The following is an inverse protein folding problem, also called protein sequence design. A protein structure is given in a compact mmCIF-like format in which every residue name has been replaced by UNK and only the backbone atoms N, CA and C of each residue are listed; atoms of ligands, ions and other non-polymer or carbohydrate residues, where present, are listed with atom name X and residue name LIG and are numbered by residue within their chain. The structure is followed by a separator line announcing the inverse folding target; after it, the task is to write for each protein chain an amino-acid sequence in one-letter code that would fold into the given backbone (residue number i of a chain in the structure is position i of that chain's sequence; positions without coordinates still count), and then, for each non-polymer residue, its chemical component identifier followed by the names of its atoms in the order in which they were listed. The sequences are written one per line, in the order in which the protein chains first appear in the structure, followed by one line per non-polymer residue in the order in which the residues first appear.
data_IF_035609473331
#
_entry.id   IF_035609473331
#
_cell.length_a   1.000
_cell.length_b   1.000
_cell.length_c   1.000
_cell.angle_alpha   90.00
_cell.angle_beta   90.00
_cell.angle_gamma   90.00
#
_symmetry.space_group_name_H-M   'P 1'
#
loop_
_entity.id
_entity.type
_entity.pdbx_description
1 polymer ?
#
# COMPACT_ATOMS: atom_id res chain seq x y z
N UNK A 1 8.82 16.86 61.12
CA UNK A 1 10.11 15.78 61.87
C UNK A 1 9.43 14.30 61.66
N UNK A 2 9.91 13.47 60.64
CA UNK A 2 9.35 11.87 60.72
C UNK A 2 9.67 11.65 61.80
N UNK A 3 8.76 10.59 62.27
CA UNK A 3 9.29 9.72 63.36
C UNK A 3 10.43 8.84 63.20
N UNK A 4 11.51 9.83 63.82
CA UNK A 4 13.05 9.25 63.38
C UNK A 4 13.65 7.97 63.59
N UNK A 5 12.82 7.63 64.58
CA UNK A 5 13.59 6.04 64.73
C UNK A 5 13.14 5.34 63.84
N UNK A 6 12.11 5.10 62.30
CA UNK A 6 11.98 4.50 61.56
C UNK A 6 12.35 5.02 60.33
N UNK A 7 12.91 5.98 59.99
CA UNK A 7 13.79 6.51 58.65
C UNK A 7 15.28 6.21 58.94
N UNK A 8 15.98 5.71 57.61
CA UNK A 8 17.52 5.88 57.39
C UNK A 8 17.94 7.28 56.99
N UNK A 9 18.81 7.81 56.88
CA UNK A 9 19.43 9.29 56.17
C UNK A 9 18.14 9.87 56.15
N UNK A 10 18.94 11.54 55.82
CA UNK A 10 18.37 13.17 56.00
C UNK A 10 17.13 13.71 55.43
N UNK A 11 16.56 13.81 56.51
CA UNK A 11 15.57 15.18 56.32
C UNK A 11 14.06 14.47 55.27
N UNK A 12 13.84 13.04 55.85
CA UNK A 12 13.04 12.55 55.37
C UNK A 12 11.49 12.43 56.58
N UNK A 13 10.83 12.82 56.06
CA UNK A 13 9.39 12.76 56.52
C UNK A 13 8.35 12.07 56.18
N UNK A 14 7.93 11.19 57.18
CA UNK A 14 7.03 10.03 56.92
C UNK A 14 7.76 8.89 57.69
N UNK A 15 7.47 7.64 57.53
CA UNK A 15 7.72 6.47 57.89
C UNK A 15 8.66 5.61 56.84
N UNK A 16 9.46 4.59 57.53
CA UNK A 16 9.92 3.33 56.85
C UNK A 16 11.07 3.98 55.23
N UNK A 17 11.01 5.15 55.42
CA UNK A 17 12.03 5.80 54.58
C UNK A 17 13.54 5.46 54.61
N UNK A 18 14.31 5.05 53.30
CA UNK A 18 15.54 4.69 53.49
C UNK A 18 16.22 5.72 52.40
N UNK A 19 17.26 6.64 52.48
CA UNK A 19 18.08 7.59 51.82
C UNK A 19 17.48 8.89 52.34
N UNK A 20 17.73 10.12 51.42
CA UNK A 20 17.70 11.37 51.73
C UNK A 20 16.58 12.03 51.39
N UNK A 21 15.76 13.33 52.30
CA UNK A 21 14.56 14.00 51.15
C UNK A 21 13.70 13.41 50.50
N UNK A 22 13.38 12.28 51.44
CA UNK A 22 11.77 11.44 51.11
C UNK A 22 10.36 12.19 51.70
N UNK A 23 9.55 11.90 51.51
CA UNK A 23 8.08 12.61 51.99
C UNK A 23 7.40 11.02 51.74
N UNK A 24 6.67 10.47 52.54
CA UNK A 24 5.46 10.00 52.69
C UNK A 24 6.44 8.13 53.39
N UNK A 25 5.67 7.34 52.73
CA UNK A 25 6.08 5.75 53.51
C UNK A 25 6.85 4.71 52.38
N UNK A 26 7.43 4.53 53.39
CA UNK A 26 8.64 3.14 52.31
C UNK A 26 9.03 3.34 51.17
N UNK A 27 9.96 4.68 51.20
CA UNK A 27 10.45 4.94 50.21
C UNK A 27 12.04 4.36 49.97
N UNK A 28 12.56 4.18 48.99
CA UNK A 28 14.29 3.92 48.73
C UNK A 28 15.25 4.69 47.91
N UNK A 29 16.26 5.70 48.26
CA UNK A 29 16.59 6.37 47.71
C UNK A 29 16.33 7.70 48.28
N UNK A 30 16.50 8.88 46.95
CA UNK A 30 16.41 10.21 47.40
C UNK A 30 15.15 11.04 46.54
N UNK A 31 14.83 11.63 47.34
CA UNK A 31 13.98 13.11 47.16
C UNK A 31 12.34 12.45 46.30
N UNK A 32 12.37 11.49 47.23
CA UNK A 32 11.12 10.73 46.51
C UNK A 32 9.59 11.33 47.31
N UNK A 33 8.58 11.36 46.32
CA UNK A 33 7.39 11.81 47.25
C UNK A 33 5.74 10.52 46.77
N UNK A 34 5.71 10.34 47.74
CA UNK A 34 4.61 9.20 47.96
C UNK A 34 4.76 7.85 48.71
N UNK A 35 4.70 6.69 48.14
CA UNK A 35 4.82 5.46 48.74
C UNK A 35 5.53 4.43 47.80
N UNK A 36 6.43 4.07 48.46
CA UNK A 36 7.12 2.74 48.07
C UNK A 36 7.76 2.84 46.32
N UNK A 37 8.22 4.02 46.98
CA UNK A 37 9.29 4.53 45.67
C UNK A 37 10.55 3.93 45.51
N UNK A 38 11.52 3.81 44.70
CA UNK A 38 12.36 3.74 44.60
C UNK A 38 13.86 3.87 43.70
N UNK A 39 14.63 4.88 44.08
CA UNK A 39 15.38 5.51 42.96
C UNK A 39 15.62 7.02 43.73
N UNK A 40 15.31 7.79 42.68
CA UNK A 40 15.51 9.72 42.34
C UNK A 40 14.40 10.33 42.04
N UNK A 41 13.43 10.80 42.91
CA UNK A 41 13.05 12.19 42.44
C UNK A 41 11.55 12.00 41.48
N UNK A 42 10.96 10.10 42.28
CA UNK A 42 9.83 9.50 41.65
C UNK A 42 8.47 10.70 42.80
N UNK A 43 7.43 10.81 41.89
CA UNK A 43 6.13 11.47 42.80
C UNK A 43 5.06 10.13 42.23
N UNK A 44 4.70 9.45 43.70
CA UNK A 44 3.21 8.88 43.49
C UNK A 44 3.82 7.37 44.41
N UNK A 45 3.25 6.06 43.51
CA UNK A 45 3.04 4.85 44.33
C UNK A 45 4.15 4.03 43.32
N UNK A 46 4.94 2.96 43.99
CA UNK A 46 5.61 2.26 43.54
C UNK A 46 6.47 1.95 42.34
N UNK A 47 7.08 3.25 42.00
CA UNK A 47 8.05 3.76 40.72
C UNK A 47 9.43 3.53 41.19
N UNK A 48 9.76 3.04 39.98
CA UNK A 48 11.01 2.64 40.18
C UNK A 48 12.60 3.15 39.39
N UNK A 49 13.38 3.68 39.41
CA UNK A 49 14.22 5.05 38.91
C UNK A 49 14.49 6.14 39.03
N UNK A 50 14.14 7.01 38.19
CA UNK A 50 14.23 8.23 38.13
C UNK A 50 13.48 9.41 37.62
N UNK A 51 12.74 10.48 38.11
CA UNK A 51 12.08 11.17 37.81
C UNK A 51 10.74 10.26 37.29
N UNK A 52 9.83 9.61 37.81
CA UNK A 52 8.79 9.08 37.49
C UNK A 52 7.46 9.38 38.07
N UNK A 53 6.76 9.62 37.44
CA UNK A 53 5.09 10.55 38.23
C UNK A 53 4.14 9.22 37.77
N UNK A 54 3.15 8.94 39.10
CA UNK A 54 2.24 8.15 38.61
C UNK A 54 2.36 6.91 39.41
N UNK A 55 1.98 5.71 39.03
CA UNK A 55 1.57 4.42 39.51
C UNK A 55 2.52 3.71 38.53
N UNK A 56 3.24 2.59 39.63
CA UNK A 56 4.45 1.06 38.90
C UNK A 56 5.30 1.51 37.87
N UNK A 57 5.76 3.02 37.64
CA UNK A 57 6.40 3.28 35.78
C UNK A 57 7.96 2.66 36.96
N UNK A 58 8.54 2.00 35.47
CA UNK A 58 10.41 2.08 35.70
C UNK A 58 11.38 2.16 34.93
N UNK A 59 12.61 2.86 35.38
CA UNK A 59 12.95 3.20 34.06
C UNK A 59 13.05 4.86 34.62
N UNK A 60 12.83 6.19 33.65
CA UNK A 60 13.36 7.45 33.49
C UNK A 60 12.40 8.18 33.14
N UNK A 61 11.97 9.52 33.94
CA UNK A 61 11.02 10.93 33.28
C UNK A 61 9.65 9.89 32.81
N UNK A 62 8.73 8.84 32.93
CA UNK A 62 7.76 8.60 33.00
C UNK A 62 6.97 9.31 33.53
N UNK A 63 5.32 9.82 33.03
CA UNK A 63 4.30 10.03 33.48
C UNK A 63 3.11 9.19 33.41
N UNK A 64 2.29 8.25 34.03
CA UNK A 64 1.71 7.42 34.16
C UNK A 64 1.48 6.58 34.64
N UNK A 65 0.88 5.48 34.47
CA UNK A 65 0.53 3.92 34.64
C UNK A 65 1.50 2.97 34.12
N UNK A 66 2.16 2.31 34.78
CA UNK A 66 3.14 0.85 34.51
C UNK A 66 4.24 1.12 33.22
N UNK A 67 4.41 1.96 32.46
CA UNK A 67 5.19 2.52 31.74
C UNK A 67 6.63 1.63 32.47
N UNK A 68 7.58 1.32 31.23
CA UNK A 68 8.92 0.59 31.59
C UNK A 68 9.88 1.65 30.31
N UNK A 69 10.97 1.97 30.46
CA UNK A 69 12.00 2.82 29.97
C UNK A 69 11.84 4.67 30.07
N UNK A 70 12.04 5.03 29.21
CA UNK A 70 12.20 6.43 28.98
C UNK A 70 11.29 7.30 28.83
N UNK A 71 10.67 8.72 29.06
CA UNK A 71 10.20 9.45 28.88
C UNK A 71 8.24 8.92 28.07
N UNK A 72 8.12 7.95 28.72
CA UNK A 72 6.48 7.60 28.45
C UNK A 72 5.59 8.23 29.22
N UNK A 73 4.63 8.84 28.56
CA UNK A 73 3.46 8.84 29.11
C UNK A 73 2.22 8.33 28.46
N UNK A 74 1.07 8.55 29.66
CA UNK A 74 0.10 7.13 29.27
C UNK A 74 0.23 5.97 30.58
N UNK A 75 0.12 4.53 29.14
CA UNK A 75 -0.07 4.10 30.56
C UNK A 75 0.25 2.49 29.66
N UNK A 76 0.98 1.63 30.64
CA UNK A 76 1.81 0.50 30.23
C UNK A 76 2.79 0.77 28.69
N UNK A 77 3.10 1.71 28.12
CA UNK A 77 4.42 1.63 27.42
C UNK A 77 5.58 1.29 27.71
N UNK A 78 6.49 0.54 26.92
CA UNK A 78 7.42 0.12 26.51
C UNK A 78 8.44 0.55 25.56
N UNK A 79 9.73 1.64 26.31
CA UNK A 79 10.43 1.56 25.41
C UNK A 79 10.44 3.29 25.58
N UNK A 80 10.66 4.09 24.72
CA UNK A 80 11.61 5.21 24.75
C UNK A 80 10.38 6.31 24.39
N UNK A 81 10.05 7.09 24.85
CA UNK A 81 9.09 9.00 24.47
C UNK A 81 8.18 8.13 23.30
N UNK A 82 7.10 7.37 24.50
CA UNK A 82 5.75 7.04 23.68
C UNK A 82 4.80 7.70 24.69
N UNK A 83 3.67 8.10 23.87
CA UNK A 83 2.34 8.84 24.38
C UNK A 83 1.23 8.12 23.90
N UNK A 84 0.77 7.56 24.97
CA UNK A 84 -0.77 6.79 24.95
C UNK A 84 -1.01 5.34 26.00
N UNK A 85 -1.15 4.33 24.78
CA UNK A 85 -1.48 2.87 25.76
C UNK A 85 -0.91 1.76 24.70
N UNK A 86 -0.21 1.26 25.80
CA UNK A 86 0.64 0.19 25.62
C UNK A 86 1.59 -0.22 24.33
N UNK A 87 1.87 1.12 23.85
CA UNK A 87 2.98 1.13 22.76
C UNK A 87 4.24 0.79 23.13
N UNK A 88 5.14 -0.24 22.47
CA UNK A 88 6.56 -0.51 22.54
C UNK A 88 7.51 -0.26 21.51
N UNK A 89 8.72 0.10 21.47
CA UNK A 89 9.28 0.55 20.80
C UNK A 89 9.79 2.50 21.38
N UNK A 90 9.56 3.17 20.15
CA UNK A 90 10.17 4.46 20.28
C UNK A 90 9.51 5.09 18.96
N UNK A 91 9.01 6.69 20.48
CA UNK A 91 8.52 7.89 19.48
C UNK A 91 7.18 7.14 19.21
N UNK A 92 6.45 6.67 19.13
CA UNK A 92 5.20 6.14 19.14
C UNK A 92 4.05 6.81 19.84
N UNK A 93 2.80 7.23 18.92
CA UNK A 93 1.96 7.72 19.59
C UNK A 93 0.68 7.11 19.36
N UNK A 94 -0.29 7.04 20.65
CA UNK A 94 -1.69 6.50 20.17
C UNK A 94 -1.80 5.43 20.95
N UNK A 95 -2.15 4.03 20.11
CA UNK A 95 -2.61 2.78 21.19
C UNK A 95 -2.12 1.16 20.45
N UNK A 96 -1.25 0.73 21.32
CA UNK A 96 -0.85 -0.43 20.83
C UNK A 96 0.31 -0.69 19.35
N UNK A 97 0.80 0.57 19.22
CA UNK A 97 2.18 0.69 18.29
C UNK A 97 3.32 -0.29 18.60
N UNK A 98 3.88 -1.07 17.61
CA UNK A 98 5.58 -1.52 17.96
C UNK A 98 6.39 -1.58 17.09
N UNK A 99 7.31 -0.52 17.36
CA UNK A 99 8.61 -0.30 16.60
C UNK A 99 8.68 0.82 16.81
N UNK A 100 8.95 2.23 15.86
CA UNK A 100 9.47 3.24 15.80
C UNK A 100 8.57 4.55 14.96
N UNK A 101 8.06 5.45 15.56
CA UNK A 101 7.29 6.67 14.86
C UNK A 101 6.26 6.06 14.61
N UNK A 102 5.37 5.68 14.91
CA UNK A 102 4.24 5.23 14.58
C UNK A 102 3.21 6.03 15.19
N UNK A 103 1.99 6.27 14.56
CA UNK A 103 0.77 7.20 14.89
C UNK A 103 -0.58 6.96 14.70
N UNK A 104 -1.34 6.28 15.72
CA UNK A 104 -2.28 5.83 15.37
C UNK A 104 -2.26 4.47 16.47
N UNK A 105 -3.48 3.43 15.62
CA UNK A 105 -3.33 2.35 16.34
C UNK A 105 -3.23 0.83 15.73
N UNK A 106 -2.30 0.64 16.10
CA UNK A 106 -1.89 -1.25 15.96
C UNK A 106 -1.12 -0.73 14.95
N UNK A 107 -0.68 0.10 14.70
CA UNK A 107 0.97 -0.10 13.28
C UNK A 107 1.84 -0.68 13.85
N UNK A 108 2.92 -1.84 13.04
CA UNK A 108 3.79 -2.50 13.24
C UNK A 108 4.82 -2.18 12.38
N UNK A 109 6.29 -1.68 12.98
CA UNK A 109 7.39 -0.94 12.23
C UNK A 109 7.94 0.11 12.10
N UNK A 110 7.69 1.22 11.26
CA UNK A 110 8.51 2.37 11.19
C UNK A 110 7.91 3.20 10.62
N UNK A 111 7.36 4.27 11.07
CA UNK A 111 6.88 5.64 10.27
C UNK A 111 5.24 5.70 9.63
N UNK A 112 4.89 4.48 10.61
CA UNK A 112 3.56 4.60 10.10
C UNK A 112 2.35 5.39 10.53
N UNK A 113 1.13 5.69 10.01
CA UNK A 113 0.14 6.46 10.37
C UNK A 113 -0.96 6.07 9.78
N UNK A 114 -1.75 5.59 11.17
CA UNK A 114 -3.33 5.19 10.58
C UNK A 114 -3.40 4.05 11.66
N UNK A 115 -4.35 2.83 10.89
CA UNK A 115 -4.69 2.10 11.66
C UNK A 115 -4.16 0.60 11.27
N UNK A 116 -3.44 -0.05 11.77
CA UNK A 116 -2.86 -1.98 11.30
C UNK A 116 -2.48 -1.70 10.40
N UNK A 117 -1.35 -0.36 10.29
CA UNK A 117 -0.44 -0.85 9.14
C UNK A 117 0.63 -1.35 9.58
N UNK A 118 1.43 -2.22 8.78
CA UNK A 118 2.72 -3.31 9.02
C UNK A 118 3.85 -2.76 7.42
N UNK A 119 4.99 -2.55 8.46
CA UNK A 119 6.07 -2.57 7.48
C UNK A 119 6.23 -1.00 7.52
N UNK A 120 6.78 0.12 6.47
CA UNK A 120 7.41 1.14 6.51
C UNK A 120 6.75 2.49 5.82
N UNK A 121 6.97 3.50 6.35
CA UNK A 121 5.55 4.77 5.87
C UNK A 121 4.51 4.58 5.24
N UNK A 122 4.06 3.35 5.93
CA UNK A 122 2.66 3.86 5.45
C UNK A 122 1.75 4.68 6.16
N UNK A 123 0.10 5.08 5.40
CA UNK A 123 -0.42 6.13 5.75
C UNK A 123 -2.03 5.30 5.65
N UNK A 124 -2.99 5.20 6.55
CA UNK A 124 -4.26 4.72 6.35
C UNK A 124 -4.35 3.54 6.98
N UNK A 125 -5.02 2.67 6.61
CA UNK A 125 -5.71 1.60 7.14
C UNK A 125 -5.15 -0.23 6.52
N UNK A 126 -4.47 -0.88 7.29
CA UNK A 126 -4.43 -2.07 7.21
C UNK A 126 -3.81 -2.45 5.97
N UNK A 127 -2.24 -1.18 5.60
CA UNK A 127 -1.31 -1.18 4.71
C UNK A 127 -0.29 -2.42 5.35
N UNK A 128 0.36 -3.31 4.20
CA UNK A 128 1.61 -3.75 4.46
C UNK A 128 2.47 -3.41 3.39
N UNK A 129 3.76 -3.44 3.18
CA UNK A 129 5.12 -3.02 2.49
C UNK A 129 5.26 -1.55 2.90
N UNK A 130 5.72 -1.19 2.00
CA UNK A 130 6.18 0.63 2.02
C UNK A 130 5.53 1.32 1.27
N UNK A 131 5.91 2.58 2.11
CA UNK A 131 5.54 3.79 1.43
C UNK A 131 3.47 3.56 0.74
N UNK A 132 2.66 3.12 1.44
CA UNK A 132 1.31 2.64 0.83
C UNK A 132 0.75 3.63 1.82
N UNK A 133 -0.50 4.33 0.77
CA UNK A 133 -1.61 4.91 1.18
C UNK A 133 -2.88 4.60 0.84
N UNK A 134 -3.56 4.82 1.86
CA UNK A 134 -5.21 4.30 1.66
C UNK A 134 -5.33 2.98 2.33
N UNK A 135 -6.28 2.12 2.03
CA UNK A 135 -6.86 0.79 2.48
C UNK A 135 -5.77 -0.23 2.09
N UNK A 136 -6.09 -0.74 2.86
CA UNK A 136 -5.41 -2.75 2.37
C UNK A 136 -4.10 -2.50 1.47
N UNK A 137 -3.27 -1.89 1.30
CA UNK A 137 -2.06 -2.32 0.07
C UNK A 137 -1.71 -2.96 -0.05
N UNK A 138 -0.68 -3.88 -0.13
CA UNK A 138 0.47 -4.60 -0.17
C UNK A 138 1.58 -3.92 -0.89
N UNK A 139 2.84 -4.30 -0.71
CA UNK A 139 3.64 -4.18 -2.08
C UNK A 139 4.24 -2.63 -1.57
N UNK A 140 4.70 -2.04 -2.71
CA UNK A 140 5.56 -0.91 -2.69
C UNK A 140 4.89 0.13 -3.37
N UNK A 141 4.41 1.28 -2.23
CA UNK A 141 4.38 2.62 -3.58
C UNK A 141 2.70 2.72 -4.35
N UNK A 142 2.05 2.53 -3.42
CA UNK A 142 0.64 2.06 -4.01
C UNK A 142 0.11 3.54 -3.07
N UNK A 143 -1.41 4.05 -3.92
CA UNK A 143 -1.66 4.50 -3.41
C UNK A 143 -3.43 4.32 -3.44
N UNK A 144 -4.57 4.01 -2.79
CA UNK A 144 -5.98 4.02 -3.03
C UNK A 144 -6.70 2.75 -2.45
N UNK A 145 -7.03 1.47 -2.50
CA UNK A 145 -7.74 0.07 -2.38
C UNK A 145 -7.44 -0.82 -3.06
N UNK A 146 -6.63 -1.71 -2.07
CA UNK A 146 -6.52 -2.98 -1.87
C UNK A 146 -5.46 -3.62 -3.58
N UNK A 147 -4.50 -2.79 -3.49
CA UNK A 147 -3.45 -3.22 -4.60
C UNK A 147 -2.33 -3.87 -3.88
N UNK A 148 -2.60 -5.14 -4.61
CA UNK A 148 -0.92 -5.80 -4.40
C UNK A 148 0.52 -5.79 -5.43
N UNK A 149 0.25 -4.98 -5.83
CA UNK A 149 1.65 -5.32 -6.37
C UNK A 149 2.37 -3.92 -6.06
N UNK A 150 3.19 -3.10 -7.30
CA UNK A 150 4.04 -2.08 -6.97
C UNK A 150 3.48 -0.54 -8.09
N UNK A 151 3.88 0.21 -7.37
CA UNK A 151 3.46 1.46 -7.89
C UNK A 151 2.02 1.50 -8.56
N UNK A 152 1.09 1.13 -7.97
CA UNK A 152 -0.22 1.73 -8.62
C UNK A 152 -0.80 2.44 -7.56
N UNK A 153 -1.77 3.04 -8.62
CA UNK A 153 -2.83 4.18 -7.92
C UNK A 153 -4.39 3.31 -8.53
N UNK A 154 -5.29 3.40 -7.50
CA UNK A 154 -6.34 2.97 -7.71
C UNK A 154 -6.64 1.50 -7.06
N UNK A 155 -7.80 1.17 -7.34
CA UNK A 155 -8.71 -0.46 -6.70
C UNK A 155 -8.12 -1.48 -7.42
N UNK A 156 -7.57 -2.28 -6.62
CA UNK A 156 -7.79 -3.70 -6.51
C UNK A 156 -6.67 -3.78 -7.72
N UNK A 157 -5.51 -3.65 -7.94
CA UNK A 157 -4.37 -3.95 -9.22
C UNK A 157 -3.46 -4.82 -8.29
N UNK A 158 -3.06 -6.30 -9.02
CA UNK A 158 -2.19 -7.07 -8.68
C UNK A 158 -1.16 -6.62 -9.67
N UNK A 159 -0.88 -6.14 -10.32
CA UNK A 159 -0.04 -5.68 -11.00
C UNK A 159 0.85 -4.70 -10.74
N UNK A 160 2.19 -4.40 -11.38
CA UNK A 160 3.17 -2.97 -11.36
C UNK A 160 2.42 -2.68 -12.33
N UNK A 161 2.98 -0.90 -11.56
CA UNK A 161 2.57 0.20 -12.91
C UNK A 161 1.65 0.71 -13.30
N UNK A 162 0.47 -0.15 -12.31
CA UNK A 162 -1.26 0.22 -12.75
C UNK A 162 -1.74 1.51 -12.14
N UNK A 163 -2.57 2.26 -13.52
CA UNK A 163 -3.43 3.47 -12.63
C UNK A 163 -4.85 2.88 -13.24
N UNK A 164 -5.85 2.57 -11.59
CA UNK A 164 -7.30 2.35 -12.15
C UNK A 164 -7.70 1.13 -11.53
N UNK A 165 -8.72 0.05 -11.66
CA UNK A 165 -9.39 -0.70 -11.33
C UNK A 165 -8.86 -2.13 -11.78
N UNK A 166 -8.87 -3.06 -11.10
CA UNK A 166 -8.78 -4.64 -11.19
C UNK A 166 -8.51 -4.80 -12.49
N UNK A 167 -7.03 -4.34 -12.44
CA UNK A 167 -5.69 -4.77 -13.28
C UNK A 167 -4.62 -6.01 -12.70
N UNK A 168 -4.98 -7.19 -13.31
CA UNK A 168 -4.20 -8.59 -13.06
C UNK A 168 -3.16 -9.08 -14.26
N UNK A 169 -2.28 -9.66 -13.82
CA UNK A 169 -1.35 -10.58 -14.44
C UNK A 169 0.20 -9.89 -14.81
N UNK A 170 0.43 -10.12 -15.67
CA UNK A 170 1.82 -9.67 -15.70
C UNK A 170 2.35 -7.92 -15.34
N UNK A 171 3.59 -8.06 -15.16
CA UNK A 171 4.40 -6.81 -14.50
C UNK A 171 4.64 -6.07 -16.26
N UNK A 172 3.75 -4.90 -15.94
CA UNK A 172 3.83 -3.96 -17.09
C UNK A 172 2.73 -2.89 -16.79
N UNK A 173 2.61 -1.42 -17.25
CA UNK A 173 2.32 -0.79 -17.22
C UNK A 173 0.49 -0.93 -18.32
N UNK A 174 -0.58 -0.64 -17.04
CA UNK A 174 -1.88 -0.51 -17.34
C UNK A 174 -2.34 0.60 -16.89
N UNK A 175 -3.69 1.48 -17.50
CA UNK A 175 -4.24 2.30 -17.37
C UNK A 175 -5.71 2.01 -17.49
N UNK A 176 -6.93 2.11 -16.11
CA UNK A 176 -8.49 1.99 -16.91
C UNK A 176 -8.80 0.67 -16.41
N UNK A 177 -9.91 0.18 -16.67
CA UNK A 177 -10.37 -1.00 -15.83
C UNK A 177 -10.04 -2.41 -16.61
N UNK A 178 -10.01 -3.33 -15.69
CA UNK A 178 -10.43 -4.43 -15.91
C UNK A 178 -9.11 -5.45 -16.82
N UNK A 179 -7.98 -5.16 -17.10
CA UNK A 179 -6.89 -5.39 -17.79
C UNK A 179 -6.25 -6.71 -17.08
N UNK A 180 -6.42 -7.69 -18.01
CA UNK A 180 -5.19 -8.99 -18.12
C UNK A 180 -3.68 -8.82 -18.64
N UNK A 181 -2.81 -9.03 -17.97
CA UNK A 181 -1.44 -8.47 -18.86
C UNK A 181 -0.95 -7.30 -18.67
N UNK A 182 -0.32 -6.90 -19.52
CA UNK A 182 0.94 -5.36 -19.69
C UNK A 182 0.22 -4.91 -20.80
N UNK A 183 0.61 -3.45 -20.84
CA UNK A 183 0.70 -2.31 -21.69
C UNK A 183 -0.41 -1.97 -22.20
N UNK A 184 -1.57 -1.72 -21.42
CA UNK A 184 -3.31 -2.26 -21.78
C UNK A 184 -3.82 -0.23 -21.50
N UNK A 185 -4.40 0.10 -22.24
CA UNK A 185 -5.69 1.23 -21.53
C UNK A 185 -6.75 0.96 -22.19
N UNK A 186 -7.56 1.39 -21.13
CA UNK A 186 -9.22 1.68 -21.71
C UNK A 186 -9.74 0.88 -20.57
N UNK A 187 -10.13 -0.20 -21.57
CA UNK A 187 -11.34 -1.53 -20.32
C UNK A 187 -11.05 -3.21 -21.29
N UNK A 188 -11.07 -3.45 -20.29
CA UNK A 188 -11.01 -5.30 -20.50
C UNK A 188 -10.42 -5.92 -21.27
N UNK A 189 -9.35 -4.92 -21.70
CA UNK A 189 -7.98 -5.38 -22.65
C UNK A 189 -7.32 -6.35 -22.07
N UNK A 190 -6.85 -7.43 -22.91
CA UNK A 190 -5.70 -8.56 -22.04
C UNK A 190 -4.57 -8.62 -23.44
N UNK A 191 -3.55 -8.64 -23.11
CA UNK A 191 -2.48 -8.65 -23.39
C UNK A 191 -1.20 -9.23 -23.04
N UNK A 192 -0.63 -10.46 -24.03
CA UNK A 192 0.02 -11.33 -23.73
C UNK A 192 1.78 -10.94 -24.38
N UNK A 193 1.28 -9.82 -25.08
CA UNK A 193 2.16 -9.19 -25.92
C UNK A 193 1.89 -7.89 -26.60
N UNK A 194 2.79 -7.13 -26.32
CA UNK A 194 2.71 -5.73 -27.46
C UNK A 194 1.50 -4.92 -26.62
N UNK A 195 0.79 -3.63 -27.03
CA UNK A 195 -0.12 -2.80 -26.73
C UNK A 195 -1.23 -3.05 -26.89
N UNK A 196 -2.24 -2.67 -25.74
CA UNK A 196 -3.39 -2.61 -26.41
C UNK A 196 -4.19 -1.33 -25.75
N UNK A 197 -4.94 0.19 -26.87
CA UNK A 197 -5.96 0.61 -25.89
C UNK A 197 -7.47 0.31 -26.64
N UNK A 198 -7.93 0.63 -25.90
CA UNK A 198 -9.85 0.54 -26.20
C UNK A 198 -10.64 -0.15 -25.26
N UNK A 199 -11.53 -1.01 -25.81
CA UNK A 199 -12.15 -1.88 -25.21
C UNK A 199 -11.88 -2.95 -25.91
N UNK A 200 -11.67 -4.36 -25.00
CA UNK A 200 -12.07 -5.95 -25.48
C UNK A 200 -10.69 -5.94 -25.49
N UNK A 201 -9.76 -5.28 -26.15
CA UNK A 201 -8.77 -6.05 -27.26
C UNK A 201 -7.89 -7.09 -26.88
N UNK A 202 -7.67 -8.25 -27.49
CA UNK A 202 -7.11 -9.88 -27.19
C UNK A 202 -5.41 -9.62 -27.93
N UNK A 203 -4.71 -8.71 -27.50
CA UNK A 203 -3.27 -8.53 -28.22
C UNK A 203 -2.46 -9.63 -27.80
N UNK A 204 -1.36 -10.49 -28.87
CA UNK A 204 -0.54 -11.31 -28.66
C UNK A 204 0.59 -10.71 -29.43
N UNK A 205 0.86 -9.33 -29.60
CA UNK A 205 1.80 -8.70 -30.13
C UNK A 205 1.55 -7.25 -30.94
N UNK A 206 2.61 -6.78 -31.21
CA UNK A 206 2.06 -5.37 -31.55
C UNK A 206 1.47 -4.05 -31.01
N UNK A 207 0.41 -3.28 -31.82
CA UNK A 207 -0.74 -2.43 -31.29
C UNK A 207 -2.09 -2.70 -31.75
N UNK A 208 -2.80 -3.05 -30.83
CA UNK A 208 -4.31 -2.97 -31.35
C UNK A 208 -4.83 -1.77 -30.29
N UNK A 209 -5.77 -1.48 -31.15
CA UNK A 209 -6.37 -0.01 -31.10
C UNK A 209 -8.07 -0.06 -31.65
N UNK A 210 -9.11 0.34 -30.42
CA UNK A 210 -10.18 0.59 -31.11
C UNK A 210 -11.25 -0.72 -29.71
N UNK A 211 -12.16 -1.40 -30.59
CA UNK A 211 -12.72 -2.27 -29.98
C UNK A 211 -12.80 -3.55 -30.56
N UNK A 212 -12.82 -4.56 -29.55
CA UNK A 212 -13.02 -6.14 -30.11
C UNK A 212 -11.72 -6.66 -30.73
N UNK A 213 -10.52 -6.05 -31.13
CA UNK A 213 -9.38 -6.33 -31.90
C UNK A 213 -8.68 -7.68 -31.54
N UNK A 214 -9.11 -8.94 -32.31
CA UNK A 214 -8.07 -9.93 -31.45
C UNK A 214 -6.87 -10.13 -32.65
N UNK A 215 -5.53 -10.77 -32.10
CA UNK A 215 -4.08 -10.80 -32.98
C UNK A 215 -3.53 -9.54 -32.67
N UNK A 216 -2.28 -9.06 -33.82
CA UNK A 216 -1.41 -8.35 -33.44
C UNK A 216 -1.56 -6.98 -34.79
N UNK A 217 -1.41 -5.67 -34.22
CA UNK A 217 -1.18 -4.53 -35.08
C UNK A 217 -3.10 -4.08 -35.52
N UNK A 218 -3.41 -4.05 -34.98
CA UNK A 218 -5.48 -4.08 -35.76
C UNK A 218 -5.96 -3.05 -35.04
N UNK A 219 -5.98 -1.96 -36.02
CA UNK A 219 -7.33 -1.01 -35.74
C UNK A 219 -8.53 -0.70 -35.85
N UNK A 220 -9.50 -0.19 -35.47
CA UNK A 220 -11.05 -0.45 -35.39
C UNK A 220 -11.42 -1.50 -34.74
N UNK A 221 -12.82 -2.11 -35.08
CA UNK A 221 -13.95 -2.56 -34.68
C UNK A 221 -13.98 -4.29 -35.17
N UNK A 222 -13.96 -4.96 -34.05
CA UNK A 222 -13.89 -6.26 -34.27
C UNK A 222 -13.01 -6.92 -35.26
N UNK A 223 -11.69 -6.26 -35.57
CA UNK A 223 -10.96 -7.54 -36.75
C UNK A 223 -10.00 -8.23 -35.93
N UNK A 224 -9.69 -9.51 -36.47
CA UNK A 224 -9.11 -10.38 -36.01
C UNK A 224 -8.01 -10.90 -37.46
N UNK A 225 -6.50 -11.40 -36.45
CA UNK A 225 -5.58 -11.24 -37.08
C UNK A 225 -4.43 -10.29 -36.94
N UNK A 226 -4.18 -9.73 -38.28
CA UNK A 226 -2.49 -9.00 -38.71
C UNK A 226 -3.00 -7.86 -39.32
N UNK A 227 -2.17 -6.73 -38.40
CA UNK A 227 -2.80 -5.29 -39.67
C UNK A 227 -3.72 -5.08 -39.85
N UNK A 228 -4.69 -5.39 -39.76
CA UNK A 228 -5.86 -4.69 -40.50
C UNK A 228 -6.88 -3.59 -39.81
N UNK A 229 -7.07 -2.71 -40.83
CA UNK A 229 -7.40 -1.48 -40.24
C UNK A 229 -9.41 -1.07 -40.90
N UNK A 230 -10.07 -1.07 -39.80
CA UNK A 230 -11.60 -0.57 -40.22
C UNK A 230 -12.12 -1.63 -39.30
N UNK A 231 -13.44 -1.83 -40.17
CA UNK A 231 -14.50 -3.05 -39.28
C UNK A 231 -14.52 -4.38 -39.61
N UNK A 232 -14.53 -5.20 -38.74
CA UNK A 232 -15.20 -6.41 -39.42
C UNK A 232 -13.63 -7.22 -39.89
N UNK A 233 -12.65 -6.69 -40.22
CA UNK A 233 -11.82 -7.68 -41.19
C UNK A 233 -10.87 -8.87 -40.60
N UNK A 234 -10.86 -9.78 -41.34
CA UNK A 234 -10.30 -11.05 -40.59
C UNK A 234 -8.95 -11.09 -41.68
N UNK A 235 -7.66 -12.26 -41.25
CA UNK A 235 -6.51 -12.16 -42.10
C UNK A 235 -6.03 -11.37 -41.73
N UNK A 236 -4.86 -10.89 -42.28
CA UNK A 236 -4.01 -9.98 -42.74
C UNK A 236 -4.21 -8.81 -43.73
N UNK A 237 -3.49 -7.00 -43.15
CA UNK A 237 -3.20 -5.96 -44.02
C UNK A 237 -4.66 -5.62 -44.45
N UNK A 238 -5.78 -6.15 -44.40
CA UNK A 238 -7.07 -5.81 -44.60
C UNK A 238 -7.39 -3.78 -44.38
N UNK A 239 -7.94 -3.03 -44.85
CA UNK A 239 -8.51 -1.93 -45.02
C UNK A 239 -10.17 -1.54 -45.34
N UNK A 240 -10.73 -1.66 -44.91
CA UNK A 240 -11.90 -1.26 -44.65
C UNK A 240 -13.26 -1.95 -43.88
N UNK A 241 -14.55 -2.90 -44.71
CA UNK A 241 -15.38 -3.27 -44.03
C UNK A 241 -15.38 -4.94 -44.61
N UNK A 242 -15.36 -5.21 -43.47
CA UNK A 242 -15.68 -7.10 -43.84
C UNK A 242 -15.04 -7.96 -44.90
N UNK A 243 -13.67 -7.67 -45.05
CA UNK A 243 -12.88 -7.74 -45.90
C UNK A 243 -12.13 -9.25 -45.56
N UNK A 244 -11.88 -10.41 -45.94
CA UNK A 244 -11.08 -11.71 -45.39
C UNK A 244 -10.22 -11.59 -46.74
N UNK A 245 -8.85 -11.87 -46.10
CA UNK A 245 -7.79 -11.90 -46.97
C UNK A 245 -6.77 -12.83 -45.84
N UNK A 246 -6.26 -14.46 -46.39
CA UNK A 246 -5.29 -15.45 -45.60
C UNK A 246 -3.80 -14.85 -45.59
N UNK A 247 -3.69 -13.95 -46.70
CA UNK A 247 -2.10 -13.89 -46.95
C UNK A 247 -1.47 -12.35 -46.09
N UNK A 248 -0.41 -12.61 -45.54
CA UNK A 248 0.21 -11.42 -44.96
C UNK A 248 1.20 -10.83 -45.77
N UNK A 249 1.53 -11.36 -47.00
CA UNK A 249 2.42 -10.47 -47.86
C UNK A 249 1.55 -9.66 -48.53
N UNK A 250 0.32 -9.46 -48.79
CA UNK A 250 -0.38 -8.49 -49.73
C UNK A 250 -2.29 -7.90 -49.05
N UNK A 251 -2.76 -7.07 -49.00
CA UNK A 251 -3.46 -6.68 -48.29
C UNK A 251 -4.88 -6.18 -49.46
N UNK A 252 -6.50 -6.43 -48.64
CA UNK A 252 -7.25 -6.09 -49.40
C UNK A 252 -7.72 -5.10 -48.61
N UNK A 253 -8.68 -4.36 -49.66
CA UNK A 253 -9.20 -2.92 -49.49
C UNK A 253 -10.83 -2.75 -49.91
N UNK A 254 -11.37 -1.89 -49.44
CA UNK A 254 -12.87 -1.93 -49.98
C UNK A 254 -13.87 -2.62 -49.01
N UNK A 255 -14.90 -3.06 -49.10
CA UNK A 255 -16.23 -4.39 -48.69
C UNK A 255 -16.20 -5.30 -49.04
N UNK A 256 -16.32 -5.84 -48.28
CA UNK A 256 -17.13 -7.13 -48.21
C UNK A 256 -16.21 -8.35 -49.34
N UNK A 257 -14.90 -7.87 -49.75
CA UNK A 257 -13.85 -8.92 -50.19
C UNK A 257 -13.32 -10.56 -49.25
N UNK A 258 -13.31 -11.37 -50.41
CA UNK A 258 -12.76 -12.40 -49.65
C UNK A 258 -11.81 -13.36 -50.26
N UNK A 259 -10.80 -12.33 -51.10
CA UNK A 259 -9.34 -12.35 -51.47
C UNK A 259 -8.17 -11.82 -51.34
N UNK A 260 -7.10 -11.87 -52.16
CA UNK A 260 -5.70 -10.65 -52.01
C UNK A 260 -6.14 -10.30 -52.93
N UNK A 261 -5.06 -9.16 -52.80
CA UNK A 261 -5.21 -7.76 -53.67
C UNK A 261 -5.88 -6.88 -54.28
N UNK A 262 -7.47 -7.45 -53.78
CA UNK A 262 -8.59 -6.55 -54.57
C UNK A 262 -9.03 -5.36 -53.53
N UNK A 263 -9.59 -4.76 -54.68
CA UNK A 263 -10.31 -3.53 -54.23
C UNK A 263 -11.56 -3.36 -54.72
N UNK A 264 -12.37 -2.42 -53.80
CA UNK A 264 -13.71 -2.08 -54.36
C UNK A 264 -14.86 -3.21 -53.48
N UNK A 265 -15.55 -3.59 -53.86
CA UNK A 265 -16.67 -4.18 -52.85
C UNK A 265 -17.04 -5.74 -53.42
N UNK A 266 -17.36 -6.61 -52.38
CA UNK A 266 -17.91 -7.68 -52.72
C UNK A 266 -16.78 -8.61 -54.30
N UNK A 267 -15.57 -8.42 -54.16
CA UNK A 267 -14.75 -9.34 -54.98
C UNK A 267 -14.46 -10.40 -54.29
N UNK A 268 -14.95 -12.18 -54.84
CA UNK A 268 -14.18 -13.31 -54.06
C UNK A 268 -13.03 -13.73 -54.87
N UNK A 269 -12.53 -13.07 -55.97
CA UNK A 269 -11.17 -13.70 -56.54
C UNK A 269 -10.17 -12.44 -56.80
N UNK A 270 -8.50 -12.79 -56.53
CA UNK A 270 -7.50 -12.17 -56.37
C UNK A 270 -7.19 -11.10 -57.78
N UNK A 271 -6.45 -10.34 -56.88
CA UNK A 271 -6.11 -9.15 -58.18
C UNK A 271 -7.49 -8.00 -58.78
N UNK A 272 -8.33 -8.59 -58.06
CA UNK A 272 -9.29 -7.34 -58.74
C UNK A 272 -9.45 -5.92 -58.27
N UNK A 273 -10.39 -5.35 -59.19
CA UNK A 273 -10.42 -4.02 -58.87
C UNK A 273 -12.60 -3.80 -59.53
N UNK A 274 -13.07 -3.06 -58.67
CA UNK A 274 -14.46 -3.17 -58.53
C UNK A 274 -15.57 -3.52 -57.89
N UNK A 275 -16.35 -4.32 -58.38
CA UNK A 275 -17.61 -4.53 -58.03
C UNK A 275 -17.95 -6.13 -58.33
N UNK A 276 -18.58 -7.40 -57.45
CA UNK A 276 -18.94 -8.17 -57.66
C UNK A 276 -18.36 -9.01 -58.81
N UNK A 277 -16.89 -9.12 -58.87
CA UNK A 277 -15.71 -10.16 -59.25
C UNK A 277 -15.41 -11.02 -59.00
#
# INVERSE_FOLDING_TARGET
MGIGGLNSGNNNIGFGNSGDNNIGFFNSGNNNVGFFNSGNGNVGFGNSGATNGGFWNAGGGNTGFGNAGFTNTGFGNAGDTNTGFGNAGRLNAGYGNAGILNAGYGNAGNVNAGFGNAGIQNTGWENSGTVNTGFGNAGMTNTGWGNSGNINTGFLNSTNLSTGVGNLGSVGPNSGFGHTGANNSGFFNTSTGGFNSGFFNAGVGGVNSGINNSGASNVGINNSGFANVGIGNTGARNAGIANSAPNIVIGTSGVANSATLSSGGFNTGTSLSGFFH
#
